data_IF_547984253140
#
_entry.id   IF_547984253140
#
_cell.length_a   1.000
_cell.length_b   1.000
_cell.length_c   1.000
_cell.angle_alpha   90.00
_cell.angle_beta   90.00
_cell.angle_gamma   90.00
#
_symmetry.space_group_name_H-M   'P 1'
#
loop_
_entity.id
_entity.type
_entity.pdbx_description
1 polymer ?
#
# COMPACT_ATOMS: atom_id res chain seq x y z
N UNK A 1 3.23 1.29 -9.61
CA UNK A 1 4.34 0.25 -9.08
C UNK A 1 3.38 -0.83 -8.62
N UNK A 2 3.58 -2.24 -9.04
CA UNK A 2 2.42 -3.46 -7.98
C UNK A 2 3.86 -3.81 -7.08
N UNK A 3 3.53 -4.27 -5.92
CA UNK A 3 3.99 -5.07 -5.17
C UNK A 3 2.75 -5.96 -4.43
N UNK A 4 3.06 -7.23 -5.21
CA UNK A 4 2.34 -8.51 -4.47
C UNK A 4 2.38 -8.82 -3.64
N UNK A 5 1.18 -9.24 -2.52
CA UNK A 5 1.29 -9.76 -1.69
C UNK A 5 2.76 -11.08 -1.06
N UNK A 6 2.14 -12.06 -2.50
CA UNK A 6 3.62 -13.10 -2.42
C UNK A 6 4.94 -12.63 -2.47
N UNK A 7 5.04 -10.90 -2.39
CA UNK A 7 6.49 -10.63 -2.38
C UNK A 7 6.87 -10.14 -1.18
N UNK A 8 6.00 -10.11 -0.46
CA UNK A 8 6.20 -9.42 0.68
C UNK A 8 6.72 -10.29 2.21
N UNK A 9 7.60 -9.51 3.23
CA UNK A 9 7.90 -10.14 3.98
C UNK A 9 7.47 -10.15 5.09
N UNK A 10 7.15 -11.01 6.24
CA UNK A 10 6.81 -11.14 7.62
C UNK A 10 7.93 -11.58 8.55
N UNK A 11 7.71 -10.51 9.57
CA UNK A 11 9.15 -10.56 10.94
C UNK A 11 8.74 -11.95 12.34
N UNK A 12 7.41 -12.80 12.06
CA UNK A 12 6.80 -13.31 13.13
C UNK A 12 6.83 -12.94 14.60
N UNK A 13 6.68 -11.65 14.74
CA UNK A 13 5.87 -11.43 15.87
C UNK A 13 4.69 -10.55 15.94
N UNK A 14 4.45 -9.83 14.63
CA UNK A 14 2.90 -8.82 14.29
C UNK A 14 2.86 -9.39 13.13
N UNK A 15 2.82 -10.36 12.68
CA UNK A 15 2.65 -11.07 11.39
C UNK A 15 0.93 -11.06 11.39
N UNK A 16 0.51 -10.45 10.13
CA UNK A 16 -1.20 -11.55 9.84
C UNK A 16 -1.02 -12.62 9.20
N UNK A 17 -1.86 -13.00 9.40
CA UNK A 17 -2.38 -14.18 9.14
C UNK A 17 -2.93 -15.10 8.21
N UNK A 18 -2.65 -16.14 7.73
CA UNK A 18 -2.68 -16.33 6.31
C UNK A 18 -4.07 -17.15 6.05
N UNK A 19 -5.22 -16.59 5.68
CA UNK A 19 -6.49 -16.89 6.04
C UNK A 19 -7.58 -17.48 5.06
N UNK A 20 -8.65 -18.41 4.56
CA UNK A 20 -8.92 -18.62 3.83
C UNK A 20 -10.10 -17.22 3.26
N UNK A 21 -9.69 -16.83 1.58
CA UNK A 21 -10.24 -15.52 1.38
C UNK A 21 -11.82 -15.81 0.69
N UNK A 22 -11.66 -17.52 0.09
CA UNK A 22 -13.04 -17.80 -0.96
C UNK A 22 -12.49 -19.38 -0.91
N UNK A 23 -14.04 -19.62 -0.88
CA UNK A 23 -14.10 -20.91 -1.40
C UNK A 23 -15.17 -21.43 -1.88
N UNK A 24 -15.00 -22.43 -2.70
CA UNK A 24 -16.22 -23.23 -3.68
C UNK A 24 -17.02 -24.48 -2.75
N UNK A 25 -17.55 -24.37 -1.58
CA UNK A 25 -17.47 -25.90 -1.17
C UNK A 25 -16.78 -26.67 -0.85
N UNK A 26 -17.70 -27.91 -0.82
CA UNK A 26 -17.02 -29.65 -0.77
C UNK A 26 -15.97 -29.85 -1.08
N UNK A 27 -14.76 -29.93 -1.01
CA UNK A 27 -13.80 -30.12 -1.79
C UNK A 27 -12.56 -29.07 -2.06
N UNK A 28 -13.15 -27.82 -2.31
CA UNK A 28 -12.49 -26.98 -1.98
C UNK A 28 -11.59 -26.44 -1.41
N UNK A 29 -9.82 -26.19 -1.88
CA UNK A 29 -9.00 -25.65 -1.06
C UNK A 29 -8.76 -24.14 -0.67
N UNK A 30 -10.07 -23.26 -1.29
CA UNK A 30 -9.89 -21.96 -1.43
C UNK A 30 -9.04 -21.13 -1.87
N UNK A 31 -9.20 -20.11 -1.48
CA UNK A 31 -7.88 -18.99 -2.29
C UNK A 31 -7.76 -18.07 -1.13
N UNK A 32 -6.57 -17.72 -0.50
CA UNK A 32 -5.89 -17.42 0.27
C UNK A 32 -5.73 -15.58 0.54
N UNK A 33 -5.90 -14.76 1.46
CA UNK A 33 -4.86 -13.38 1.54
C UNK A 33 -4.70 -13.17 2.64
N UNK A 34 -4.10 -12.42 3.32
CA UNK A 34 -3.15 -11.69 4.47
C UNK A 34 -4.73 -10.97 4.82
N UNK A 35 -5.01 -11.86 6.21
CA UNK A 35 -5.91 -11.14 6.96
C UNK A 35 -4.90 -10.38 8.33
N UNK A 36 -5.52 -9.34 8.21
CA UNK A 36 -5.07 -8.13 9.35
C UNK A 36 -6.37 -8.14 10.91
N UNK A 37 -5.57 -8.71 11.57
CA UNK A 37 -6.18 -8.86 12.75
C UNK A 37 -6.78 -7.19 13.35
N UNK A 38 -8.29 -7.34 14.03
CA UNK A 38 -8.42 -5.96 14.60
C UNK A 38 -8.36 -5.51 16.20
N UNK A 39 -7.62 -7.03 16.80
CA UNK A 39 -7.44 -7.01 18.13
C UNK A 39 -5.70 -6.17 18.26
N UNK A 40 -4.79 -6.03 17.52
CA UNK A 40 -3.27 -5.67 17.61
C UNK A 40 -2.82 -5.13 16.25
N UNK A 41 -2.20 -4.43 16.33
CA UNK A 41 -1.26 -3.83 15.46
C UNK A 41 -0.54 -4.97 14.41
N UNK A 42 -1.00 -5.33 12.98
CA UNK A 42 0.01 -6.87 11.86
C UNK A 42 0.64 -5.70 11.21
N UNK A 43 1.67 -6.08 10.72
CA UNK A 43 2.66 -5.74 10.07
C UNK A 43 3.05 -6.01 8.55
N UNK A 44 3.62 -6.11 8.06
CA UNK A 44 4.44 -6.34 6.65
C UNK A 44 5.15 -5.44 6.01
N UNK A 45 6.24 -6.14 5.26
CA UNK A 45 7.53 -5.28 4.78
C UNK A 45 7.80 -5.55 3.27
N UNK A 46 8.59 -4.23 2.87
CA UNK A 46 8.67 -4.54 1.16
C UNK A 46 9.80 -3.25 0.79
N UNK A 47 9.96 -3.66 -0.55
CA UNK A 47 11.21 -2.82 -0.87
C UNK A 47 10.52 -2.69 -2.45
N UNK A 48 10.40 -1.26 -2.65
CA UNK A 48 10.20 -0.49 -4.25
C UNK A 48 10.97 0.13 -4.90
N UNK A 49 11.68 0.03 -6.11
CA UNK A 49 12.88 0.87 -6.83
C UNK A 49 11.46 1.26 -8.09
N UNK A 50 11.77 2.60 -7.62
CA UNK A 50 10.94 3.63 -8.71
C UNK A 50 11.51 3.26 -10.22
N UNK A 51 10.41 3.20 -11.36
CA UNK A 51 10.91 3.30 -12.49
C UNK A 51 11.05 4.35 -13.14
N UNK A 52 12.15 4.15 -14.18
CA UNK A 52 12.94 5.01 -14.64
C UNK A 52 12.39 5.95 -15.48
N UNK A 53 11.01 5.74 -15.48
CA UNK A 53 9.85 6.67 -16.41
C UNK A 53 9.13 7.60 -15.59
N UNK A 54 9.94 7.43 -14.57
CA UNK A 54 8.67 8.58 -13.55
C UNK A 54 9.30 9.70 -14.42
N UNK A 55 8.35 10.79 -13.85
CA UNK A 55 8.63 12.03 -14.13
C UNK A 55 8.85 12.74 -12.20
N UNK A 56 10.35 13.73 -12.70
CA UNK A 56 11.34 13.45 -11.41
C UNK A 56 10.58 15.07 -11.16
N UNK A 57 10.58 14.73 -9.65
CA UNK A 57 9.83 16.17 -8.93
C UNK A 57 8.24 15.76 -8.69
N UNK A 58 7.60 14.52 -9.35
CA UNK A 58 5.90 14.79 -8.77
C UNK A 58 5.62 13.23 -7.99
N UNK A 59 4.82 13.50 -6.97
CA UNK A 59 4.36 13.09 -5.63
C UNK A 59 4.25 11.04 -6.35
N UNK A 60 4.53 10.40 -5.62
CA UNK A 60 3.91 8.87 -5.54
C UNK A 60 2.40 8.96 -4.90
N UNK A 61 1.45 8.33 -5.58
CA UNK A 61 0.38 7.95 -5.37
C UNK A 61 0.02 6.54 -4.30
N UNK A 62 0.14 6.21 -2.81
CA UNK A 62 0.32 5.32 -2.93
C UNK A 62 -1.20 4.77 -2.42
N UNK A 63 -1.60 3.31 -2.68
CA UNK A 63 -2.76 2.64 -2.77
C UNK A 63 -2.53 1.41 -1.86
N UNK A 64 -3.80 1.33 -0.75
CA UNK A 64 -3.71 -0.47 -0.26
C UNK A 64 -5.29 -1.03 -0.74
N UNK A 65 -5.21 -1.99 -1.47
CA UNK A 65 -5.90 -3.14 -1.87
C UNK A 65 -6.41 -3.81 -1.30
N UNK A 66 -7.35 -3.92 -0.61
CA UNK A 66 -8.50 -4.32 0.70
C UNK A 66 -9.43 -5.11 0.43
N UNK A 67 -9.83 -5.94 1.38
CA UNK A 67 -11.35 -6.12 1.31
C UNK A 67 -11.83 -6.63 2.72
N UNK A 68 -13.17 -6.49 3.11
CA UNK A 68 -13.42 -6.96 4.57
C UNK A 68 -13.64 -7.73 4.36
N UNK A 69 -13.78 -8.65 5.63
CA UNK A 69 -13.77 -10.06 5.64
C UNK A 69 -15.64 -10.56 6.45
N UNK A 70 -16.34 -9.47 6.40
CA UNK A 70 -17.51 -9.34 6.71
C UNK A 70 -18.24 -8.17 6.20
N UNK A 71 -19.84 -8.08 6.66
CA UNK A 71 -20.84 -6.94 6.41
C UNK A 71 -20.35 -6.07 7.33
N UNK A 72 -18.99 -5.70 8.17
CA UNK A 72 -19.26 -4.53 9.14
C UNK A 72 -19.03 -3.21 7.87
N UNK A 73 -19.41 -2.03 8.66
CA UNK A 73 -19.05 -0.70 7.96
C UNK A 73 -18.25 0.37 8.84
N UNK A 74 -17.25 -0.23 9.44
CA UNK A 74 -16.60 0.34 10.31
C UNK A 74 -15.45 0.52 9.40
N UNK A 75 -14.46 1.39 9.56
CA UNK A 75 -13.27 1.67 9.10
C UNK A 75 -12.24 1.00 9.34
N UNK A 76 -11.29 0.70 8.41
CA UNK A 76 -9.78 -0.13 8.63
C UNK A 76 -8.88 1.29 8.15
N UNK A 77 -7.94 1.42 9.10
CA UNK A 77 -6.82 2.41 9.37
C UNK A 77 -5.22 1.92 9.07
N UNK A 78 -5.12 1.86 7.50
CA UNK A 78 -4.08 1.50 6.35
C UNK A 78 -2.94 2.81 6.90
N UNK A 79 -1.41 2.11 7.80
CA UNK A 79 0.04 3.28 7.56
C UNK A 79 0.79 2.93 6.82
N UNK A 80 1.01 3.28 5.99
CA UNK A 80 2.88 3.29 5.31
C UNK A 80 3.45 4.01 6.20
N UNK A 81 4.83 3.10 6.70
CA UNK A 81 6.01 4.13 6.93
C UNK A 81 7.22 3.67 6.14
N UNK A 82 8.17 4.85 5.59
CA UNK A 82 8.94 4.40 4.58
C UNK A 82 10.40 5.25 4.57
N UNK A 83 11.11 5.04 4.24
CA UNK A 83 12.52 5.58 4.18
C UNK A 83 12.87 5.48 2.64
N UNK A 84 13.45 6.43 2.17
CA UNK A 84 13.77 7.03 0.80
C UNK A 84 15.03 7.12 0.41
N UNK A 85 15.77 6.52 0.03
CA UNK A 85 16.73 7.18 -0.68
C UNK A 85 17.32 7.05 -2.44
N UNK A 86 17.85 8.16 -2.81
CA UNK A 86 18.88 7.93 -4.24
C UNK A 86 19.83 7.29 -4.58
N UNK A 87 20.42 6.67 -5.79
CA UNK A 87 21.46 5.77 -5.67
C UNK A 87 22.97 6.64 -5.29
N UNK A 88 22.82 5.85 -4.32
CA UNK A 88 24.52 6.12 -3.76
C UNK A 88 24.04 7.43 -2.47
N UNK A 89 22.66 7.83 -2.38
CA UNK A 89 22.38 8.31 -1.29
C UNK A 89 22.16 7.72 -0.01
N UNK A 90 22.16 8.32 1.43
CA UNK A 90 21.62 7.83 2.42
C UNK A 90 20.02 7.46 2.40
N UNK A 91 19.61 6.65 3.76
CA UNK A 91 18.30 6.64 3.88
C UNK A 91 18.33 7.15 5.06
N UNK A 92 17.43 8.02 5.43
CA UNK A 92 17.46 9.02 6.46
C UNK A 92 16.10 8.28 7.63
N UNK A 93 15.70 9.11 8.54
CA UNK A 93 14.76 9.12 9.10
C UNK A 93 13.78 8.45 8.39
N UNK A 94 12.51 7.59 9.14
CA UNK A 94 11.38 7.50 8.44
C UNK A 94 10.53 8.47 8.45
N UNK A 95 9.20 8.28 7.52
CA UNK A 95 8.30 9.18 7.14
C UNK A 95 7.02 7.86 7.11
N UNK A 96 6.11 8.63 7.81
CA UNK A 96 4.81 8.09 7.61
C UNK A 96 3.32 8.40 7.15
N UNK A 97 3.05 7.58 6.10
CA UNK A 97 1.33 8.04 5.71
C UNK A 97 0.13 7.37 6.34
N UNK A 98 -0.96 8.19 6.38
CA UNK A 98 -2.08 6.89 7.21
C UNK A 98 -3.25 7.40 6.03
N UNK A 99 -4.35 6.53 6.02
CA UNK A 99 -5.54 6.46 5.90
C UNK A 99 -6.53 5.54 6.48
N UNK A 100 -7.72 6.07 6.78
CA UNK A 100 -8.66 5.17 7.48
C UNK A 100 -10.22 5.15 6.59
N UNK A 101 -10.53 3.81 6.18
CA UNK A 101 -11.35 3.62 5.10
C UNK A 101 -12.18 2.70 4.88
N UNK A 102 -13.60 3.31 4.97
CA UNK A 102 -14.67 2.52 5.45
C UNK A 102 -15.07 1.62 4.85
N UNK A 103 -15.67 0.22 5.71
CA UNK A 103 -16.24 -0.77 5.17
C UNK A 103 -17.51 -0.77 3.64
N UNK A 104 -17.49 -0.64 2.80
CA UNK A 104 -18.99 -0.58 2.05
C UNK A 104 -19.69 -1.85 2.57
N UNK A 105 -19.70 -2.84 4.20
CA UNK A 105 -20.71 -3.42 4.25
C UNK A 105 -21.27 -4.55 3.04
N UNK A 106 -20.30 -4.86 2.68
CA UNK A 106 -19.89 -6.20 1.71
C UNK A 106 -19.01 -7.05 1.26
N UNK A 107 -19.16 -8.12 2.18
CA UNK A 107 -17.78 -8.92 2.08
C UNK A 107 -17.36 -9.61 1.13
N UNK A 108 -15.87 -9.29 0.80
CA UNK A 108 -14.90 -9.48 -0.01
C UNK A 108 -15.18 -8.92 -1.61
N UNK A 109 -15.68 -7.64 -0.93
CA UNK A 109 -15.48 -6.52 -2.23
C UNK A 109 -14.22 -5.98 -2.25
N UNK A 110 -13.54 -6.16 -3.31
CA UNK A 110 -12.27 -5.35 -3.57
C UNK A 110 -12.05 -3.56 -3.74
N UNK A 111 -11.83 -3.34 -2.51
CA UNK A 111 -11.65 -1.64 -1.69
C UNK A 111 -10.14 -1.43 -2.22
N UNK A 112 -10.41 0.23 -1.92
CA UNK A 112 -9.07 0.82 -2.66
C UNK A 112 -9.08 1.93 -1.96
N UNK A 113 -7.99 1.97 -0.96
CA UNK A 113 -8.07 3.12 0.32
C UNK A 113 -6.76 4.04 0.04
N UNK A 114 -6.85 5.07 -0.42
CA UNK A 114 -6.12 6.13 -1.20
C UNK A 114 -4.97 6.79 0.15
N UNK A 115 -3.77 6.45 0.43
CA UNK A 115 -2.96 7.36 1.19
C UNK A 115 -2.68 8.36 1.01
N UNK A 116 -2.31 9.23 1.90
CA UNK A 116 -1.44 10.58 1.46
C UNK A 116 -0.35 10.42 0.93
N UNK A 117 0.01 11.42 -0.40
CA UNK A 117 0.49 11.24 -1.26
C UNK A 117 2.00 11.34 -0.70
N UNK A 118 3.12 10.73 -1.14
CA UNK A 118 4.84 11.02 -0.48
C UNK A 118 5.03 12.01 -1.58
N UNK A 119 5.49 13.05 -0.82
CA UNK A 119 6.12 14.23 -1.64
C UNK A 119 7.55 13.51 -2.48
N UNK A 120 7.67 13.98 -3.40
CA UNK A 120 8.85 13.63 -4.28
C UNK A 120 9.71 15.05 -4.85
N UNK A 121 9.23 16.20 -4.23
CA UNK A 121 9.48 17.78 -4.76
C UNK A 121 11.30 17.77 -4.46
N UNK A 122 11.84 16.53 -3.99
CA UNK A 122 13.34 17.34 -3.58
C UNK A 122 14.13 16.21 -4.57
N UNK A 123 13.10 15.15 -5.26
CA UNK A 123 13.83 13.97 -5.94
C UNK A 123 13.69 14.63 -7.48
N UNK A 124 14.81 15.87 -8.11
CA UNK A 124 14.69 16.38 -9.25
C UNK A 124 15.83 16.24 -10.14
N UNK A 125 16.96 15.52 -9.79
CA UNK A 125 18.15 14.80 -10.46
C UNK A 125 17.88 14.22 -11.72
N UNK A 126 18.44 14.30 -13.00
CA UNK A 126 18.30 14.08 -13.90
C UNK A 126 19.21 12.54 -13.73
N UNK A 127 19.98 12.74 -13.09
CA UNK A 127 21.34 11.52 -13.53
C UNK A 127 20.66 10.98 -12.18
N UNK A 128 19.89 10.49 -11.05
CA UNK A 128 19.70 10.33 -10.37
C UNK A 128 18.32 9.53 -9.97
N UNK A 129 17.97 8.47 -10.90
CA UNK A 129 16.39 8.11 -11.14
C UNK A 129 16.03 6.66 -11.13
N UNK A 130 17.43 6.53 -10.07
CA UNK A 130 17.56 4.82 -9.43
C UNK A 130 16.66 5.11 -7.96
N UNK A 131 15.61 5.77 -7.47
CA UNK A 131 15.31 5.97 -6.07
C UNK A 131 14.73 4.42 -5.61
N UNK A 132 15.02 4.28 -4.24
CA UNK A 132 14.80 3.28 -3.94
C UNK A 132 13.64 3.61 -2.26
N UNK A 133 12.48 2.62 -2.12
CA UNK A 133 11.87 2.82 -0.82
C UNK A 133 12.38 1.15 -0.14
N UNK A 134 12.25 1.43 1.05
CA UNK A 134 12.43 0.82 2.02
C UNK A 134 10.91 1.10 3.27
N UNK A 135 9.91 -0.06 3.07
CA UNK A 135 8.43 0.23 3.34
C UNK A 135 7.79 -1.33 4.19
N UNK A 136 6.95 -0.13 5.25
CA UNK A 136 6.57 -1.07 6.86
C UNK A 136 4.96 -0.41 6.21
N UNK A 137 3.83 -1.78 5.75
CA UNK A 137 2.71 -1.20 6.18
C UNK A 137 2.12 -2.22 7.11
N UNK A 138 1.22 -1.30 7.51
CA UNK A 138 0.40 -1.98 8.95
C UNK A 138 -0.68 -1.40 8.87
N UNK A 139 -1.41 -2.37 9.80
CA UNK A 139 -3.16 -1.86 9.95
C UNK A 139 -2.87 -1.45 11.64
N UNK A 140 -3.16 0.01 11.82
CA UNK A 140 -3.58 0.28 13.16
C UNK A 140 -4.80 0.49 13.35
N UNK A 141 -4.49 -0.29 15.21
CA UNK A 141 -6.35 -0.84 15.46
C UNK A 141 -6.49 0.17 16.79
N UNK A 142 -5.41 0.96 16.86
CA UNK A 142 -5.50 2.11 17.55
C UNK A 142 -5.99 3.41 17.41
N UNK A 143 -5.97 4.29 16.51
CA UNK A 143 -6.02 5.72 15.39
C UNK A 143 -7.33 5.02 14.68
N UNK A 144 -8.34 5.69 15.04
CA UNK A 144 -9.68 5.89 13.79
C UNK A 144 -10.59 4.36 12.72
N UNK A 145 -9.79 3.51 13.39
CA UNK A 145 -10.10 2.11 13.24
C UNK A 145 -11.43 1.73 13.69
N UNK A 146 -12.59 1.32 12.86
CA UNK A 146 -14.03 0.73 14.35
C UNK A 146 -14.35 -0.55 13.45
N UNK A 147 -13.75 -0.97 12.05
CA UNK A 147 -13.91 -2.34 11.39
C UNK A 147 -13.93 -3.34 12.56
N UNK A 148 -14.53 -4.15 13.36
CA UNK A 148 -14.43 -5.17 14.17
C UNK A 148 -13.92 -6.30 13.46
N UNK A 149 -13.61 -7.05 12.22
CA UNK A 149 -13.10 -8.34 12.21
C UNK A 149 -11.50 -7.80 11.14
N UNK A 150 -11.73 -8.93 10.46
CA UNK A 150 -10.27 -8.86 9.82
C UNK A 150 -10.46 -8.33 8.67
N UNK A 151 -9.32 -7.74 8.02
CA UNK A 151 -9.66 -7.06 7.13
C UNK A 151 -7.92 -7.70 6.42
N UNK A 152 -8.63 -8.34 4.66
CA UNK A 152 -7.56 -9.07 4.19
C UNK A 152 -7.13 -7.90 2.90
N UNK A 153 -6.27 -7.66 3.03
CA UNK A 153 -4.86 -7.19 2.13
C UNK A 153 -4.75 -7.97 0.81
N UNK A 154 -4.86 -7.64 -0.05
CA UNK A 154 -4.83 -8.06 -1.74
C UNK A 154 -3.34 -7.76 -2.59
N UNK A 155 -2.91 -5.82 -2.60
CA UNK A 155 -1.89 -5.77 -3.32
C UNK A 155 -1.60 -4.14 -2.72
N UNK A 156 -0.49 -3.86 -2.52
CA UNK A 156 -0.05 -1.97 -2.41
C UNK A 156 0.14 -2.18 -3.55
N UNK A 157 -0.20 -0.81 -3.78
CA UNK A 157 0.98 0.20 -5.39
C UNK A 157 0.96 1.32 -5.07
N UNK A 158 1.63 1.84 -6.17
CA UNK A 158 2.01 3.23 -6.31
C UNK A 158 1.85 3.87 -7.88
N UNK A 159 0.51 4.77 -7.96
CA UNK A 159 0.72 5.71 -9.37
C UNK A 159 1.44 6.51 -9.30
N UNK A 160 2.35 6.33 -10.08
CA UNK A 160 3.42 7.57 -10.59
C UNK A 160 3.22 8.52 -12.05
N UNK A 161 3.57 9.50 -11.97
CA UNK A 161 3.63 10.55 -13.48
C UNK A 161 4.25 9.86 -14.37
N UNK A 162 4.15 10.10 -15.70
CA UNK A 162 5.12 9.89 -16.33
C UNK A 162 5.40 11.19 -17.83
N UNK A 163 6.81 11.14 -18.11
CA UNK A 163 6.09 12.55 -19.30
C UNK A 163 5.85 11.76 -20.69
N UNK A 164 4.50 12.50 -20.84
CA UNK A 164 3.82 12.12 -22.03
C UNK A 164 4.79 13.12 -23.30
N UNK A 165 4.67 12.21 -24.49
CA UNK A 165 5.33 12.51 -25.79
C UNK A 165 4.00 13.75 -26.42
N UNK A 166 4.85 15.00 -26.63
CA UNK A 166 3.93 15.88 -27.06
C UNK A 166 3.44 16.35 -26.20
N UNK A 167 2.09 17.17 -26.00
CA UNK A 167 1.30 18.13 -25.08
C UNK A 167 -0.13 17.77 -25.00
N UNK A 168 -0.63 17.56 -23.55
CA UNK A 168 -1.88 17.45 -23.60
C UNK A 168 -2.88 18.98 -23.92
N UNK A 169 -2.10 19.98 -23.79
CA UNK A 169 -2.98 21.52 -24.22
C UNK A 169 -2.37 21.59 -25.61
N UNK A 170 -2.72 22.64 -26.21
CA UNK A 170 -2.63 23.59 -27.48
C UNK A 170 -1.68 23.95 -27.78
N UNK A 171 -1.32 24.46 -26.83
CA UNK A 171 -0.38 25.93 -26.06
C UNK A 171 1.14 25.82 -24.61
N UNK A 172 0.64 25.15 -24.18
CA UNK A 172 1.16 24.82 -23.02
C UNK A 172 1.98 22.97 -22.64
N UNK A 173 2.69 22.67 -22.41
CA UNK A 173 3.33 20.94 -22.29
C UNK A 173 2.81 20.60 -20.82
#
# INVERSE_FOLDING_TARGET
>A
IRVPVSSIKRLGFSDPDWEPFAEDGIGSTGVYALAFSKIVDQEVYFSVLIPHNWKLGTDLHPHVHWSPSDTDTGSVTWKIEYTIADLGGVFGNTSEESVSDVGDGVVNKHQVADLTNIDMSSYTDPDDIAIKLLCRLYRDVSDGDDYNNDAFLLEIDFHYQVDAIGSREEYTK
#
